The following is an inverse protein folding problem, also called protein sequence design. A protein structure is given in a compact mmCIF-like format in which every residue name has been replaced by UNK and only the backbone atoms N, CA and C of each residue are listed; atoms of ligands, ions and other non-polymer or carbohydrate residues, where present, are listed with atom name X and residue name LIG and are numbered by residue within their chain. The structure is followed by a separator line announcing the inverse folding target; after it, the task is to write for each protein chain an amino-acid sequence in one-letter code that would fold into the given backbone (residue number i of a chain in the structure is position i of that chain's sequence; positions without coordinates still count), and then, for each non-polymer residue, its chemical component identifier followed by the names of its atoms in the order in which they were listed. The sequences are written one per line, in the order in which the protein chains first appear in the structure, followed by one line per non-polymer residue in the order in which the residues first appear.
data_IF_822213284354
#
_entry.id   IF_822213284354
#
_cell.length_a   1.000
_cell.length_b   1.000
_cell.length_c   1.000
_cell.angle_alpha   90.00
_cell.angle_beta   90.00
_cell.angle_gamma   90.00
#
_symmetry.space_group_name_H-M   'P 1'
#
loop_
_entity.id
_entity.type
_entity.pdbx_description
1 polymer ?
#
# COMPACT_ATOMS: atom_id res chain seq x y z
N UNK A 1 -0.64 3.10 -23.85
CA UNK A 1 -1.29 3.48 -23.32
C UNK A 1 -1.00 4.25 -22.79
N UNK A 2 -1.51 5.67 -22.64
CA UNK A 2 -0.39 6.58 -22.04
C UNK A 2 -1.39 6.79 -20.89
N UNK A 3 -2.66 6.03 -20.58
CA UNK A 3 -3.65 6.46 -19.51
C UNK A 3 -3.76 6.60 -18.04
N UNK A 4 -2.32 6.24 -17.29
CA UNK A 4 -1.79 6.40 -16.14
C UNK A 4 -0.15 7.28 -15.93
N UNK A 5 -0.19 7.93 -16.48
CA UNK A 5 0.59 8.87 -16.37
C UNK A 5 1.73 8.88 -15.46
N UNK A 6 1.11 9.23 -14.09
CA UNK A 6 1.57 9.97 -13.31
C UNK A 6 2.08 9.62 -11.70
N UNK A 7 1.67 8.39 -11.41
CA UNK A 7 2.08 7.68 -10.16
C UNK A 7 3.26 7.13 -10.47
N UNK A 8 4.56 7.80 -9.97
CA UNK A 8 5.55 7.04 -9.57
C UNK A 8 5.82 6.17 -8.65
N UNK A 9 6.20 5.33 -8.84
CA UNK A 9 6.16 4.18 -7.91
C UNK A 9 7.50 4.41 -7.17
N UNK A 10 7.19 3.82 -5.91
CA UNK A 10 7.79 4.26 -4.30
C UNK A 10 9.17 3.78 -4.89
N UNK A 11 9.66 2.99 -5.68
CA UNK A 11 11.35 2.65 -6.46
C UNK A 11 11.99 3.51 -7.46
N UNK A 12 11.17 4.57 -7.89
CA UNK A 12 11.34 4.95 -8.74
C UNK A 12 11.34 6.74 -8.49
N UNK A 13 13.03 7.66 -8.45
CA UNK A 13 13.03 8.75 -7.93
C UNK A 13 13.78 9.26 -9.01
N UNK A 14 13.90 8.50 -10.22
CA UNK A 14 14.21 9.24 -11.72
C UNK A 14 15.64 9.06 -12.11
N UNK A 15 16.13 8.18 -11.07
CA UNK A 15 17.84 7.52 -11.15
C UNK A 15 17.63 6.17 -11.94
N UNK A 16 16.17 5.80 -11.57
CA UNK A 16 16.31 3.89 -11.81
C UNK A 16 17.17 3.89 -13.13
N UNK A 17 17.02 2.30 -13.07
CA UNK A 17 17.43 1.61 -13.96
C UNK A 17 16.92 2.16 -15.34
N UNK A 18 17.82 2.10 -16.60
CA UNK A 18 17.41 2.34 -18.03
C UNK A 18 16.73 0.49 -18.55
N UNK A 19 15.74 0.69 -18.80
CA UNK A 19 14.58 -0.50 -19.44
C UNK A 19 14.87 -0.79 -20.49
N UNK A 20 15.93 -0.87 -21.35
CA UNK A 20 16.46 -0.87 -22.46
C UNK A 20 16.79 -1.98 -22.98
N UNK A 21 17.12 -2.98 -21.75
CA UNK A 21 17.96 -4.26 -21.93
C UNK A 21 16.84 -5.26 -20.91
N UNK A 22 17.10 -6.59 -21.26
CA UNK A 22 16.43 -7.50 -20.50
C UNK A 22 16.64 -7.81 -19.24
N UNK A 23 18.10 -7.87 -18.91
CA UNK A 23 18.99 -8.26 -17.68
C UNK A 23 18.07 -6.91 -16.90
N UNK A 24 18.13 -5.04 -17.11
CA UNK A 24 17.71 -4.44 -16.40
C UNK A 24 15.75 -4.32 -16.07
N UNK A 25 15.27 -4.99 -16.61
CA UNK A 25 13.90 -5.40 -16.73
C UNK A 25 13.18 -6.23 -15.72
N UNK A 26 14.74 -7.45 -15.46
CA UNK A 26 14.04 -8.35 -15.17
C UNK A 26 14.82 -7.71 -13.77
N UNK A 27 15.89 -7.07 -13.10
CA UNK A 27 16.49 -6.48 -11.94
C UNK A 27 15.24 -5.86 -11.37
N UNK A 28 15.18 -4.29 -12.45
CA UNK A 28 13.42 -4.01 -12.46
C UNK A 28 12.35 -4.40 -11.60
N UNK A 29 12.23 -5.89 -11.95
CA UNK A 29 11.04 -6.43 -11.83
C UNK A 29 11.41 -7.05 -10.59
N UNK A 30 12.33 -7.62 -10.11
CA UNK A 30 12.60 -8.29 -8.49
C UNK A 30 12.73 -6.90 -7.48
N UNK A 31 13.09 -5.76 -7.79
CA UNK A 31 12.69 -4.82 -6.96
C UNK A 31 11.21 -4.40 -6.77
N UNK A 32 10.67 -4.42 -7.79
CA UNK A 32 9.34 -4.29 -7.95
C UNK A 32 8.67 -4.72 -6.80
N UNK A 33 9.13 -6.25 -7.08
CA UNK A 33 8.11 -7.30 -6.39
C UNK A 33 8.70 -6.98 -5.10
N UNK A 34 9.79 -7.01 -4.19
CA UNK A 34 9.98 -6.63 -3.00
C UNK A 34 9.52 -5.76 -2.73
N UNK A 35 9.00 -4.24 -3.18
CA UNK A 35 8.79 -3.20 -2.52
C UNK A 35 7.07 -3.90 -2.41
N UNK A 36 6.62 -4.24 -3.64
CA UNK A 36 5.15 -4.88 -3.53
C UNK A 36 4.44 -5.35 -2.47
N UNK A 37 5.78 -6.03 -1.70
CA UNK A 37 5.66 -7.63 -0.46
C UNK A 37 5.94 -6.81 0.57
N UNK A 38 7.19 -5.73 0.35
CA UNK A 38 7.36 -4.77 1.91
C UNK A 38 5.93 -4.04 1.97
N UNK A 39 5.24 -3.17 1.00
CA UNK A 39 4.37 -2.19 1.74
C UNK A 39 3.18 -3.15 1.99
N UNK A 40 2.92 -4.21 1.02
CA UNK A 40 1.38 -4.92 1.73
C UNK A 40 2.21 -5.80 2.98
N UNK A 41 3.29 -5.87 3.58
CA UNK A 41 3.88 -6.16 4.79
C UNK A 41 3.23 -5.66 5.96
N UNK A 42 3.93 -4.11 5.74
CA UNK A 42 3.70 -3.22 6.40
C UNK A 42 1.78 -2.44 6.70
N UNK A 43 1.40 -2.90 5.60
CA UNK A 43 -0.09 -2.26 5.84
C UNK A 43 -1.12 -3.94 6.18
N UNK A 44 -0.12 -5.10 6.39
CA UNK A 44 -1.07 -6.18 7.20
C UNK A 44 -0.23 -5.72 8.87
N UNK A 45 0.76 -5.46 9.24
CA UNK A 45 1.25 -5.32 10.57
C UNK A 45 0.29 -4.32 10.83
N UNK A 46 -0.19 -2.61 10.14
CA UNK A 46 -0.82 -1.84 10.52
C UNK A 46 -2.09 -2.10 10.72
N UNK A 47 -2.43 -3.10 10.50
CA UNK A 47 -4.30 -3.87 10.65
C UNK A 47 -4.17 -4.73 12.11
N UNK A 48 -2.99 -4.98 13.04
CA UNK A 48 -3.07 -5.20 14.17
C UNK A 48 -3.31 -6.85 14.44
N UNK A 49 -3.53 -7.71 13.62
CA UNK A 49 -3.44 -8.99 14.13
C UNK A 49 -3.95 -9.13 15.03
N UNK A 50 -5.06 -10.27 15.30
CA UNK A 50 -5.02 -10.19 16.70
C UNK A 50 -4.08 -12.04 17.10
N UNK A 51 -3.68 -12.59 15.93
CA UNK A 51 -3.15 -13.95 16.09
C UNK A 51 -1.78 -13.58 16.02
N UNK A 52 -1.03 -14.01 17.00
CA UNK A 52 0.65 -13.59 17.56
C UNK A 52 1.38 -14.18 16.52
N UNK A 53 1.13 -15.45 16.18
CA UNK A 53 1.64 -16.56 15.16
C UNK A 53 1.56 -15.56 13.92
N UNK A 54 0.47 -15.14 13.31
CA UNK A 54 0.38 -14.02 11.96
C UNK A 54 1.53 -13.37 12.14
N UNK A 55 1.33 -12.11 13.06
CA UNK A 55 1.96 -11.37 13.58
C UNK A 55 3.70 -11.22 13.59
N UNK A 56 3.93 -12.59 13.95
CA UNK A 56 5.42 -12.69 14.24
C UNK A 56 5.73 -12.84 13.25
N UNK A 57 4.96 -13.71 12.04
CA UNK A 57 5.38 -13.90 10.60
C UNK A 57 5.06 -12.86 9.92
N UNK A 58 4.67 -12.18 10.10
CA UNK A 58 4.33 -10.92 9.36
C UNK A 58 5.95 -9.35 9.60
N UNK A 59 6.11 -9.69 10.93
CA UNK A 59 7.18 -8.86 11.33
C UNK A 59 8.93 -9.70 10.51
N UNK A 60 9.00 -10.73 11.16
CA UNK A 60 9.71 -11.64 10.07
C UNK A 60 10.10 -11.37 8.49
N UNK A 61 8.95 -11.05 8.13
CA UNK A 61 8.68 -11.31 6.49
C UNK A 61 9.19 -10.00 6.12
N UNK A 62 8.84 -8.88 7.01
CA UNK A 62 9.22 -7.40 6.99
C UNK A 62 10.86 -7.34 7.29
N UNK A 63 11.58 -8.11 8.22
CA UNK A 63 12.99 -7.98 8.69
C UNK A 63 13.31 -8.81 7.07
N UNK A 64 13.16 -9.50 6.26
CA UNK A 64 13.76 -10.64 5.70
C UNK A 64 13.82 -9.55 4.03
N UNK A 65 12.72 -8.55 3.68
CA UNK A 65 12.31 -7.66 3.15
C UNK A 65 13.68 -6.61 3.02
N UNK A 66 13.79 -6.17 4.34
CA UNK A 66 14.48 -5.19 4.75
C UNK A 66 16.37 -5.45 4.26
N UNK A 67 16.43 -6.78 4.91
CA UNK A 67 17.89 -7.37 5.07
C UNK A 67 18.01 -7.52 2.89
N UNK A 68 17.20 -7.59 2.33
CA UNK A 68 17.05 -7.83 1.06
C UNK A 68 17.55 -6.45 0.18
N UNK A 69 16.92 -5.14 1.00
CA UNK A 69 17.09 -3.97 0.07
C UNK A 69 18.65 -3.45 0.72
N UNK A 70 19.21 -4.40 1.69
CA UNK A 70 20.35 -3.81 2.34
C UNK A 70 21.61 -4.65 1.80
N UNK A 71 21.24 -5.32 1.02
CA UNK A 71 22.10 -6.61 0.72
C UNK A 71 23.19 -5.78 -0.80
N UNK A 72 23.73 -6.59 -1.18
CA UNK A 72 24.87 -6.54 -2.55
C UNK A 72 23.86 -7.03 -3.55
N UNK A 73 22.43 -7.70 -3.40
CA UNK A 73 21.93 -8.38 -4.73
C UNK A 73 20.76 -7.20 -4.98
N UNK A 74 20.49 -6.38 -3.86
CA UNK A 74 19.89 -5.20 -4.12
C UNK A 74 20.61 -3.89 -5.05
N UNK A 75 21.91 -3.60 -4.01
CA UNK A 75 22.87 -2.90 -5.14
C UNK A 75 22.74 -2.76 -6.61
N UNK A 76 23.10 -4.43 -6.93
CA UNK A 76 23.04 -4.40 -8.38
C UNK A 76 22.33 -4.53 -9.38
N UNK A 77 21.04 -4.30 -8.61
CA UNK A 77 19.51 -4.32 -9.26
C UNK A 77 19.42 -2.58 -9.09
N UNK A 78 19.44 -2.24 -8.38
CA UNK A 78 18.98 -1.16 -8.38
C UNK A 78 20.00 0.28 -7.56
N UNK A 79 20.20 1.46 -8.09
CA UNK A 79 21.12 2.37 -8.02
C UNK A 79 20.06 3.41 -6.66
N UNK A 80 18.95 3.33 -6.39
CA UNK A 80 18.68 4.32 -5.27
C UNK A 80 18.77 3.44 -4.00
N UNK A 81 19.19 4.58 -3.08
CA UNK A 81 19.97 4.39 -1.53
C UNK A 81 18.53 3.51 -1.14
N UNK A 82 19.03 2.28 -0.16
CA UNK A 82 18.05 1.59 0.14
C UNK A 82 17.39 2.55 1.24
N UNK A 83 17.88 3.39 2.21
CA UNK A 83 17.12 4.05 3.26
C UNK A 83 15.91 4.92 2.64
N UNK A 84 16.35 5.76 1.65
CA UNK A 84 15.28 6.31 0.71
C UNK A 84 14.10 5.57 0.29
N UNK A 85 14.77 4.38 -0.15
CA UNK A 85 13.29 3.49 -0.57
C UNK A 85 12.53 2.98 0.23
N UNK A 86 13.52 2.80 1.35
CA UNK A 86 12.18 2.27 2.46
C UNK A 86 11.87 3.43 3.13
N UNK A 87 12.17 4.53 3.12
CA UNK A 87 10.93 5.64 3.37
C UNK A 87 10.09 5.93 2.33
N UNK A 88 10.53 5.86 0.79
CA UNK A 88 9.07 5.95 -0.26
C UNK A 88 8.08 4.97 0.07
N UNK A 89 8.57 3.77 0.66
CA UNK A 89 7.63 2.70 1.12
C UNK A 89 6.35 2.83 2.29
N UNK A 90 7.44 3.30 3.17
CA UNK A 90 6.45 3.86 4.26
C UNK A 90 5.45 4.87 4.03
N UNK A 91 5.89 6.07 3.27
CA UNK A 91 5.12 7.27 2.94
C UNK A 91 4.17 6.81 1.89
N UNK A 92 4.14 5.66 0.51
CA UNK A 92 3.47 5.01 -0.11
C UNK A 92 2.72 4.38 0.29
N UNK A 93 2.57 3.47 1.74
CA UNK A 93 2.04 2.61 2.35
C UNK A 93 0.87 3.37 3.04
N UNK A 94 1.25 3.94 3.85
CA UNK A 94 0.67 5.41 4.43
C UNK A 94 -0.45 5.98 3.92
N UNK A 95 0.20 6.42 2.68
CA UNK A 95 -1.16 7.13 1.86
C UNK A 95 -2.38 6.33 1.62
N UNK A 96 -1.82 5.02 0.94
CA UNK A 96 -2.58 4.02 0.33
C UNK A 96 -3.71 3.32 1.20
N UNK A 97 -3.26 3.40 2.38
CA UNK A 97 -4.33 3.09 3.76
C UNK A 97 -4.91 4.09 4.87
N UNK A 98 -4.48 5.59 4.08
CA UNK A 98 -5.54 6.80 4.25
C UNK A 98 -6.38 6.95 3.62
N UNK A 99 -6.41 6.40 2.00
CA UNK A 99 -7.44 6.11 0.70
C UNK A 99 -8.39 5.34 1.68
N UNK A 100 -7.54 3.92 1.29
CA UNK A 100 -8.57 3.32 2.08
C UNK A 100 -9.55 2.89 3.02
N UNK A 101 -9.26 4.06 4.29
CA UNK A 101 -9.99 4.45 5.63
C UNK A 101 -11.05 5.01 5.37
N UNK A 102 -10.49 6.07 4.30
CA UNK A 102 -11.63 7.70 3.80
C UNK A 102 -12.60 7.07 2.78
N UNK A 103 -12.49 5.82 1.82
CA UNK A 103 -13.24 5.32 1.24
C UNK A 103 -14.20 4.38 2.57
N UNK A 104 -13.80 3.76 3.63
CA UNK A 104 -14.52 2.80 3.89
C UNK A 104 -15.80 3.81 5.09
N UNK A 105 -14.93 5.03 5.19
CA UNK A 105 -15.80 6.03 6.31
C UNK A 105 -17.03 6.20 5.20
N UNK A 106 -16.54 6.86 4.02
CA UNK A 106 -17.26 7.37 3.12
C UNK A 106 -18.17 6.73 3.16
N UNK A 107 -18.19 4.99 2.78
CA UNK A 107 -19.29 4.08 2.57
C UNK A 107 -19.82 3.89 3.72
N UNK A 108 -19.53 3.98 5.03
CA UNK A 108 -20.25 4.23 6.26
C UNK A 108 -21.14 5.26 6.16
N UNK A 109 -20.87 6.46 6.20
CA UNK A 109 -21.42 7.79 6.23
C UNK A 109 -22.99 7.36 5.55
N UNK A 110 -22.88 6.92 4.18
CA UNK A 110 -23.18 6.87 3.11
C UNK A 110 -24.53 6.09 3.55
N UNK A 111 -24.34 4.65 3.92
CA UNK A 111 -25.24 3.82 4.46
C UNK A 111 -25.84 4.15 5.95
N UNK A 112 -25.12 4.82 6.90
CA UNK A 112 -26.09 5.61 7.89
C UNK A 112 -26.96 6.72 7.25
N UNK A 113 -26.52 7.40 6.06
CA UNK A 113 -27.99 8.04 5.83
C UNK A 113 -28.96 7.97 5.28
N UNK A 114 -28.79 6.85 4.25
CA UNK A 114 -29.48 6.18 3.80
C UNK A 114 -30.31 5.57 5.00
N UNK A 115 -30.15 5.03 5.90
CA UNK A 115 -30.91 4.43 6.92
C UNK A 115 -31.56 4.90 7.78
N UNK A 116 -30.87 6.21 8.17
CA UNK A 116 -31.96 7.69 8.61
C UNK A 116 -32.95 7.86 7.85
N UNK A 117 -32.73 8.29 6.56
CA UNK A 117 -33.37 8.57 5.80
C UNK A 117 -34.70 7.50 5.42
N UNK A 118 -34.75 6.18 5.70
CA UNK A 118 -35.78 5.30 5.58
C UNK A 118 -36.51 5.71 6.65
N UNK A 119 -35.57 5.79 7.61
CA UNK A 119 -36.38 5.54 9.26
C UNK A 119 -37.10 6.74 9.63
N UNK A 120 -36.82 8.24 8.89
CA UNK A 120 -37.34 9.41 8.87
C UNK A 120 -38.57 9.47 7.40
N UNK A 121 -38.45 8.45 7.05
CA UNK A 121 -40.09 8.80 5.42
C UNK A 121 -41.01 7.51 6.61
N UNK A 122 -40.23 6.59 7.41
CA UNK A 122 -41.19 5.82 8.31
C UNK A 122 -41.85 6.59 9.28
N UNK A 123 -41.20 7.24 10.03
CA UNK A 123 -41.60 8.61 11.05
C UNK A 123 -42.64 9.27 10.91
N UNK A 124 -42.41 10.15 9.54
CA UNK A 124 -43.35 10.89 9.00
C UNK A 124 -44.59 10.33 8.91
N UNK A 125 -45.04 9.21 7.88
CA UNK A 125 -46.16 8.17 8.02
C UNK A 125 -46.57 8.22 9.12
N UNK A 126 -45.99 8.00 9.99
CA UNK A 126 -46.69 7.86 11.21
C UNK A 126 -47.42 9.09 11.99
N UNK A 127 -46.59 10.02 12.13
CA UNK A 127 -47.07 11.09 12.32
C UNK A 127 -48.13 11.82 12.16
N UNK A 128 -48.35 11.74 10.81
CA UNK A 128 -49.66 12.03 9.97
C UNK A 128 -51.15 11.82 10.70
N UNK A 129 -51.02 9.96 11.10
CA UNK A 129 -51.90 9.95 11.81
C UNK A 129 -51.75 10.15 13.72
#
# INVERSE_FOLDING_TARGET
MEGIPHMKPPWDDGSGPDYSSPYQNLAAAIVQLAVKDYMKTLRAIWKNPKNEFQRRKLIAQKAELEEFFYSDDYRMYCSIDPDRLIENCYLTAIEDEKKAITRRNKRKIKEHLKDNKEEQAHETGKSIV
#
